data_IF_603593818155
#
_entry.id   IF_603593818155
#
_cell.length_a   1.000
_cell.length_b   1.000
_cell.length_c   1.000
_cell.angle_alpha   90.00
_cell.angle_beta   90.00
_cell.angle_gamma   90.00
#
_symmetry.space_group_name_H-M   'P 1'
#
loop_
_entity.id
_entity.type
_entity.pdbx_description
1 polymer ?
#
# COMPACT_ATOMS: atom_id res chain seq x y z
N UNK A 1 -15.75 11.27 34.63
CA UNK A 1 -14.33 11.30 34.74
C UNK A 1 -13.97 10.03 33.68
N UNK A 2 -13.93 10.11 32.40
CA UNK A 2 -13.16 9.08 31.75
C UNK A 2 -11.91 8.63 31.75
N UNK A 3 -11.14 7.51 32.63
CA UNK A 3 -10.60 6.53 32.56
C UNK A 3 -9.85 6.55 31.80
N UNK A 4 -8.62 7.21 31.65
CA UNK A 4 -7.08 7.62 30.43
C UNK A 4 -7.23 6.46 29.32
N UNK A 5 -7.97 7.46 28.17
CA UNK A 5 -7.68 5.91 26.65
C UNK A 5 -6.42 5.42 26.60
N UNK A 6 -6.77 4.05 26.51
CA UNK A 6 -5.34 3.17 26.46
C UNK A 6 -4.50 3.61 25.05
N UNK A 7 -3.34 3.95 25.06
CA UNK A 7 -2.50 4.24 24.98
C UNK A 7 -2.19 3.70 23.18
N UNK A 8 -2.57 4.50 22.27
CA UNK A 8 -2.57 3.91 20.96
C UNK A 8 -1.40 2.55 20.63
N UNK A 9 -1.98 1.65 20.33
CA UNK A 9 -1.25 0.40 20.01
C UNK A 9 -1.31 0.33 18.34
N UNK A 10 0.14 1.94 17.64
CA UNK A 10 0.11 1.83 16.43
C UNK A 10 0.54 0.66 15.67
N UNK A 11 0.34 0.25 14.27
CA UNK A 11 0.31 -0.22 13.24
C UNK A 11 -0.41 -2.29 14.08
N UNK A 12 -0.33 -2.48 14.83
CA UNK A 12 -1.26 -3.71 15.46
C UNK A 12 -2.71 -3.68 15.23
N UNK A 13 -3.46 -2.59 14.62
CA UNK A 13 -4.63 -2.16 14.68
C UNK A 13 -5.47 -3.09 13.56
N UNK A 14 -6.06 -4.32 13.57
CA UNK A 14 -6.56 -5.57 12.99
C UNK A 14 -7.77 -5.61 12.97
N UNK A 15 -8.96 -6.62 12.33
CA UNK A 15 -9.79 -6.48 11.99
C UNK A 15 -10.10 -7.68 13.31
N UNK A 16 -11.16 -7.70 14.27
CA UNK A 16 -11.39 -8.98 15.72
C UNK A 16 -11.58 -10.27 15.21
N UNK A 17 -12.09 -10.38 13.69
CA UNK A 17 -11.55 -12.00 12.93
C UNK A 17 -10.44 -12.55 13.20
N UNK A 18 -10.56 -13.98 12.89
CA UNK A 18 -9.19 -14.68 12.88
C UNK A 18 -8.41 -14.10 12.15
N UNK A 19 -6.92 -14.00 12.02
CA UNK A 19 -5.98 -13.36 11.38
C UNK A 19 -5.66 -14.27 10.01
N UNK A 20 -4.54 -14.19 9.04
CA UNK A 20 -4.53 -15.03 8.30
C UNK A 20 -3.86 -16.25 8.94
N UNK A 21 -2.88 -16.11 9.39
CA UNK A 21 -1.81 -17.41 10.25
C UNK A 21 -2.53 -18.05 11.06
N UNK A 22 -4.03 -17.50 12.24
CA UNK A 22 -4.87 -18.26 12.65
C UNK A 22 -5.30 -19.06 11.59
N UNK A 23 -6.10 -18.29 11.03
CA UNK A 23 -6.63 -19.66 9.56
C UNK A 23 -5.50 -20.09 9.26
N UNK A 24 -4.86 -19.91 8.69
CA UNK A 24 -3.70 -21.41 7.95
C UNK A 24 -3.06 -22.49 9.17
N UNK A 25 -3.33 -21.99 10.85
CA UNK A 25 -3.13 -23.20 11.57
C UNK A 25 -4.11 -23.93 11.79
N UNK A 26 -5.34 -23.44 10.98
CA UNK A 26 -6.84 -24.64 11.14
C UNK A 26 -6.48 -25.43 9.92
N UNK A 27 -5.70 -25.28 8.66
CA UNK A 27 -5.81 -26.01 7.72
C UNK A 27 -5.27 -27.79 7.84
N UNK A 28 -5.93 -28.70 7.01
CA UNK A 28 -5.88 -30.14 7.48
C UNK A 28 -4.04 -29.84 7.08
N UNK A 29 -3.69 -29.28 6.04
CA UNK A 29 -2.22 -29.46 5.49
C UNK A 29 -1.30 -28.72 5.85
N UNK A 30 0.09 -29.01 5.59
CA UNK A 30 1.00 -28.50 6.31
C UNK A 30 1.09 -27.22 5.05
N UNK A 31 0.90 -25.73 5.15
CA UNK A 31 0.93 -24.51 4.54
C UNK A 31 2.66 -24.54 4.23
N UNK A 32 3.19 -24.07 2.92
CA UNK A 32 4.46 -23.41 3.07
C UNK A 32 4.95 -22.66 3.36
N UNK A 33 5.58 -22.46 4.01
CA UNK A 33 6.25 -21.34 5.11
C UNK A 33 6.19 -19.93 4.21
N UNK A 34 6.23 -19.66 3.28
CA UNK A 34 6.04 -18.33 2.52
C UNK A 34 4.60 -17.64 3.25
N UNK A 35 4.18 -18.60 3.39
CA UNK A 35 2.35 -17.93 3.02
C UNK A 35 2.07 -17.63 4.70
N UNK A 36 2.81 -18.23 5.58
CA UNK A 36 2.88 -17.43 7.14
C UNK A 36 3.69 -16.44 7.72
N UNK A 37 5.19 -16.26 7.00
CA UNK A 37 5.65 -15.37 6.65
C UNK A 37 5.39 -13.43 7.04
N UNK A 38 5.22 -13.43 8.35
CA UNK A 38 4.87 -11.66 8.29
C UNK A 38 5.68 -10.76 7.74
N UNK A 39 5.89 -10.13 6.92
CA UNK A 39 6.32 -9.15 6.47
C UNK A 39 5.80 -7.34 6.34
N UNK A 40 5.31 -7.29 7.60
CA UNK A 40 4.50 -5.92 8.30
C UNK A 40 5.47 -4.78 8.64
N UNK A 41 5.49 -4.12 8.27
CA UNK A 41 6.56 -2.20 9.24
C UNK A 41 5.46 -1.24 8.89
N UNK A 42 5.02 -0.84 10.34
CA UNK A 42 3.78 0.07 10.65
C UNK A 42 5.21 1.35 10.02
N UNK A 43 4.44 2.56 9.24
CA UNK A 43 4.90 3.38 8.52
C UNK A 43 4.89 4.96 9.13
N UNK A 44 3.95 4.71 10.13
CA UNK A 44 3.24 5.69 10.55
C UNK A 44 1.79 5.74 10.52
N UNK A 45 1.02 6.63 10.85
CA UNK A 45 -0.22 6.95 10.79
C UNK A 45 -0.58 8.66 10.83
N UNK A 46 0.14 9.27 10.66
CA UNK A 46 0.25 10.91 10.44
C UNK A 46 -0.87 11.55 9.47
N UNK A 47 -1.33 12.71 9.09
CA UNK A 47 -1.75 12.98 8.07
C UNK A 47 -1.13 13.34 6.83
N UNK A 48 -1.21 12.70 5.18
CA UNK A 48 -0.62 13.24 4.28
C UNK A 48 -0.58 14.51 4.65
N UNK A 49 0.40 15.53 4.61
CA UNK A 49 0.53 17.43 4.39
C UNK A 49 -0.55 17.26 2.97
N UNK A 50 -1.23 18.10 2.85
CA UNK A 50 -2.20 18.87 2.07
C UNK A 50 -1.77 19.79 0.86
N UNK A 51 -0.32 20.04 1.14
CA UNK A 51 0.07 20.89 0.17
C UNK A 51 0.85 20.09 -0.92
N UNK A 52 0.88 18.61 -0.59
CA UNK A 52 1.66 17.73 -1.99
C UNK A 52 1.16 18.10 -2.90
N UNK A 53 -0.39 18.21 -2.91
CA UNK A 53 -1.24 18.03 -4.23
C UNK A 53 -1.11 19.38 -4.27
N UNK A 54 -0.90 20.67 -3.90
CA UNK A 54 -0.94 22.02 -4.54
C UNK A 54 0.50 22.51 -4.56
N UNK A 55 1.63 22.32 -4.51
CA UNK A 55 2.57 22.51 -4.40
C UNK A 55 3.20 22.06 -5.56
N UNK A 56 4.01 23.48 -6.41
CA UNK A 56 5.01 23.23 -7.52
C UNK A 56 6.08 22.42 -7.37
N UNK A 57 7.06 22.96 -6.01
CA UNK A 57 7.87 22.65 -5.81
C UNK A 57 8.12 21.07 -5.22
N UNK A 58 6.93 20.31 -5.40
CA UNK A 58 6.51 19.16 -4.82
C UNK A 58 6.31 17.98 -5.85
N UNK A 59 5.38 18.95 -7.33
CA UNK A 59 5.18 18.30 -8.24
C UNK A 59 6.60 18.60 -9.32
N UNK A 60 7.47 19.29 -8.89
CA UNK A 60 9.09 19.03 -9.56
C UNK A 60 9.56 17.82 -9.40
N UNK A 61 9.60 17.24 -7.60
CA UNK A 61 10.28 16.68 -7.30
C UNK A 61 9.33 15.26 -7.76
N UNK A 62 8.13 15.00 -8.06
CA UNK A 62 8.09 14.19 -8.55
C UNK A 62 7.88 13.82 -9.87
N UNK A 63 8.76 14.86 -10.69
CA UNK A 63 8.56 14.71 -12.05
C UNK A 63 9.98 14.67 -12.48
N UNK A 64 11.19 14.69 -11.14
CA UNK A 64 12.75 14.17 -11.67
C UNK A 64 12.65 13.07 -10.79
N UNK A 65 12.35 12.52 -9.94
CA UNK A 65 12.48 11.32 -9.44
C UNK A 65 11.41 10.40 -9.10
N UNK A 66 10.10 10.72 -9.46
CA UNK A 66 9.53 9.38 -9.32
C UNK A 66 8.85 8.91 -10.54
N UNK A 67 8.34 9.85 -11.51
CA UNK A 67 7.65 9.42 -12.73
C UNK A 67 8.72 9.24 -13.73
N UNK A 68 9.87 9.42 -14.08
CA UNK A 68 11.24 8.67 -14.41
C UNK A 68 11.39 7.17 -14.50
N UNK A 69 11.34 6.50 -13.15
CA UNK A 69 10.98 5.45 -12.47
C UNK A 69 10.67 4.44 -12.45
N UNK A 70 9.38 4.80 -13.00
CA UNK A 70 8.23 3.61 -12.59
C UNK A 70 7.18 3.83 -14.38
N UNK A 71 6.97 2.19 -14.40
CA UNK A 71 6.09 2.31 -15.58
C UNK A 71 4.76 2.93 -15.43
N UNK A 72 4.71 3.65 -16.23
CA UNK A 72 3.40 4.17 -16.84
C UNK A 72 2.69 4.20 -17.45
N UNK A 73 1.27 3.64 -17.33
CA UNK A 73 0.23 3.21 -18.48
C UNK A 73 0.14 4.13 -19.39
N UNK A 74 0.16 4.11 -20.88
CA UNK A 74 -0.20 4.82 -21.49
C UNK A 74 -1.20 4.82 -22.42
N UNK A 75 -1.63 3.20 -23.14
CA UNK A 75 -2.39 3.13 -23.94
C UNK A 75 -2.40 1.50 -24.13
N UNK A 76 -3.88 1.01 -24.76
CA UNK A 76 -4.08 -0.60 -24.75
C UNK A 76 -3.61 -0.75 -26.49
N UNK A 77 -3.38 -2.28 -26.91
CA UNK A 77 -3.04 -2.52 -27.93
C UNK A 77 -4.34 -2.24 -28.77
N UNK A 78 -5.50 -2.19 -28.65
CA UNK A 78 -6.91 -1.91 -29.24
C UNK A 78 -7.19 -0.75 -29.40
N UNK A 79 -6.22 0.43 -29.10
CA UNK A 79 -6.38 1.83 -28.77
C UNK A 79 -5.80 2.29 -30.04
N UNK A 80 -4.63 1.30 -30.92
CA UNK A 80 -3.76 1.52 -31.66
C UNK A 80 -3.59 0.61 -32.59
N UNK A 81 -4.80 -0.03 -33.28
CA UNK A 81 -5.08 -0.97 -34.18
C UNK A 81 -4.14 -1.43 -35.55
N UNK A 82 -3.51 -0.29 -36.66
CA UNK A 82 -3.05 -0.18 -37.48
C UNK A 82 -1.72 0.95 -37.44
N UNK A 83 -0.45 0.52 -38.48
CA UNK A 83 0.65 0.80 -38.64
C UNK A 83 0.15 2.29 -38.78
N UNK A 84 0.71 3.10 -37.96
CA UNK A 84 0.29 4.51 -38.19
C UNK A 84 -0.31 5.33 -37.11
N UNK A 85 -1.35 4.40 -36.74
CA UNK A 85 -2.14 5.16 -34.86
C UNK A 85 -1.33 5.75 -33.99
N UNK A 86 -1.35 6.47 -33.30
CA UNK A 86 -0.28 7.49 -32.60
C UNK A 86 -1.31 8.62 -31.14
#
# INVERSE_FOLDING_TARGET
>A
MAERDPEPTYGSARSEGIDWNGLMALDSRTVPDFLTEESYTYRGSDPIPAERYTSEEFAKLERERMWPYVWQFVAREEDLPEPGDF
#
